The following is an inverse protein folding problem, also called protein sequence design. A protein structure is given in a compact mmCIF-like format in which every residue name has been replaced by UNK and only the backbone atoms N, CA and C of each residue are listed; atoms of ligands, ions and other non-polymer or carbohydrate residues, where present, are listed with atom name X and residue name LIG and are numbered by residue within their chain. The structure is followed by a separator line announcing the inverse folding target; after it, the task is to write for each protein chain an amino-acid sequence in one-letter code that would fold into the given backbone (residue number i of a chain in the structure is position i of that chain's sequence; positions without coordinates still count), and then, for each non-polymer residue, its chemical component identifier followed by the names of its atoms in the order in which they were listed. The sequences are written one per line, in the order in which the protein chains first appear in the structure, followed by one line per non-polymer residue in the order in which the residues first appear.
data_IF_343942188741
#
_entry.id   IF_343942188741
#
_cell.length_a   1.000
_cell.length_b   1.000
_cell.length_c   1.000
_cell.angle_alpha   90.00
_cell.angle_beta   90.00
_cell.angle_gamma   90.00
#
_symmetry.space_group_name_H-M   'P 1'
#
loop_
_entity.id
_entity.type
_entity.pdbx_description
1 polymer ?
#
# COMPACT_ATOMS: atom_id res chain seq x y z
N UNK A 1 51.15 -3.54 27.07
CA UNK A 1 49.92 -2.50 27.49
C UNK A 1 49.37 -2.59 25.57
N UNK A 2 49.25 -3.73 25.56
CA UNK A 2 49.12 -4.03 24.07
C UNK A 2 47.44 -3.84 24.08
N UNK A 3 46.63 -2.90 22.70
CA UNK A 3 45.74 -2.06 22.18
C UNK A 3 45.34 -4.00 21.66
N UNK A 4 44.92 -5.07 22.10
CA UNK A 4 44.58 -6.27 21.48
C UNK A 4 43.18 -6.92 21.90
N UNK A 5 43.17 -5.56 22.81
CA UNK A 5 41.48 -5.77 24.00
C UNK A 5 40.07 -5.16 22.90
N UNK A 6 40.58 -4.21 22.94
CA UNK A 6 40.02 -3.03 21.72
C UNK A 6 38.82 -4.32 20.87
N UNK A 7 38.98 -4.79 20.25
CA UNK A 7 38.25 -5.58 18.68
C UNK A 7 37.01 -6.12 19.92
N UNK A 8 37.36 -6.86 21.35
CA UNK A 8 36.41 -7.48 21.45
C UNK A 8 34.97 -6.85 22.36
N UNK A 9 34.34 -6.64 21.36
CA UNK A 9 32.94 -6.80 21.39
C UNK A 9 32.14 -5.98 19.95
N UNK A 10 32.28 -6.94 18.94
CA UNK A 10 31.25 -7.00 18.10
C UNK A 10 29.93 -7.37 18.24
N UNK A 11 28.60 -6.97 18.61
CA UNK A 11 27.58 -7.63 19.13
C UNK A 11 27.57 -8.72 18.04
N UNK A 12 27.15 -9.67 18.15
CA UNK A 12 26.42 -10.73 17.38
C UNK A 12 25.37 -10.18 16.78
N UNK A 13 25.37 -10.51 15.30
CA UNK A 13 24.00 -10.06 14.61
C UNK A 13 23.15 -10.90 14.88
N UNK A 14 21.45 -10.32 15.71
CA UNK A 14 21.15 -11.60 15.99
C UNK A 14 20.63 -11.74 14.46
N UNK A 15 20.00 -13.01 14.46
CA UNK A 15 19.30 -13.68 13.41
C UNK A 15 18.18 -13.13 12.66
N UNK A 16 18.08 -12.28 12.04
CA UNK A 16 16.67 -11.41 12.16
C UNK A 16 15.68 -12.77 11.66
N UNK A 17 14.38 -12.08 12.89
CA UNK A 17 13.18 -13.04 13.05
C UNK A 17 12.54 -13.46 11.42
N UNK A 18 13.15 -14.30 10.39
CA UNK A 18 12.47 -14.45 9.09
C UNK A 18 11.25 -15.04 8.86
N UNK A 19 10.19 -15.33 10.06
CA UNK A 19 8.81 -16.19 9.17
C UNK A 19 7.81 -15.09 9.54
N UNK A 20 7.75 -14.48 10.33
CA UNK A 20 6.67 -13.03 10.45
C UNK A 20 6.48 -11.76 8.98
N UNK A 21 7.85 -11.86 8.54
CA UNK A 21 7.61 -10.87 7.85
C UNK A 21 7.09 -11.59 6.35
N UNK A 22 7.30 -12.65 6.07
CA UNK A 22 7.07 -13.49 4.90
C UNK A 22 5.77 -13.55 4.59
N UNK A 23 4.74 -13.76 5.90
CA UNK A 23 3.24 -13.96 6.21
C UNK A 23 2.69 -12.89 5.78
N UNK A 24 3.39 -11.88 6.68
CA UNK A 24 2.19 -10.33 6.57
C UNK A 24 2.96 -10.03 4.89
N UNK A 25 3.77 -9.94 4.15
CA UNK A 25 3.91 -10.15 2.81
C UNK A 25 3.00 -10.45 2.24
N UNK A 26 2.83 -11.92 1.89
CA UNK A 26 2.04 -12.86 1.70
C UNK A 26 0.52 -12.39 1.33
N UNK A 27 -0.35 -11.85 2.71
CA UNK A 27 -1.07 -11.27 3.16
C UNK A 27 -1.48 -9.67 2.38
N UNK A 28 -0.30 -8.98 2.36
CA UNK A 28 -0.63 -8.01 1.75
C UNK A 28 -0.44 -8.16 0.29
N UNK A 29 0.01 -8.75 -0.46
CA UNK A 29 0.39 -9.04 -1.46
C UNK A 29 -1.01 -9.67 -2.11
N UNK A 30 -1.85 -11.26 -1.38
CA UNK A 30 -3.37 -11.34 -1.41
C UNK A 30 -4.19 -10.59 -1.19
N UNK A 31 -4.23 -9.35 -0.43
CA UNK A 31 -5.12 -8.28 -0.60
C UNK A 31 -4.53 -7.41 -1.80
N UNK A 32 -3.96 -6.81 -1.89
CA UNK A 32 -3.32 -5.86 -3.54
C UNK A 32 -4.20 -6.42 -4.50
N UNK A 33 -3.93 -7.82 -4.96
CA UNK A 33 -4.31 -8.87 -5.74
C UNK A 33 -5.82 -8.87 -5.77
N UNK A 34 -6.82 -8.92 -4.69
CA UNK A 34 -7.95 -9.01 -4.64
C UNK A 34 -8.91 -7.59 -4.92
N UNK A 35 -7.96 -6.78 -4.32
CA UNK A 35 -8.16 -5.04 -4.83
C UNK A 35 -8.00 -4.88 -6.40
N UNK A 36 -6.69 -5.52 -6.93
CA UNK A 36 -6.99 -5.09 -8.42
C UNK A 36 -8.06 -5.97 -9.06
N UNK A 37 -8.48 -7.31 -8.66
CA UNK A 37 -9.42 -7.91 -9.53
C UNK A 37 -10.94 -7.27 -9.12
N UNK A 38 -11.00 -6.89 -8.24
CA UNK A 38 -12.07 -6.63 -7.41
C UNK A 38 -12.82 -4.97 -8.35
N UNK A 39 -11.59 -3.96 -8.75
CA UNK A 39 -11.56 -2.98 -9.55
C UNK A 39 -11.13 -2.96 -10.66
N UNK A 40 -11.32 -3.91 -11.42
CA UNK A 40 -10.26 -4.80 -12.80
C UNK A 40 -11.06 -3.59 -14.09
N UNK A 41 -12.71 -3.31 -14.00
CA UNK A 41 -13.35 -2.93 -14.76
C UNK A 41 -12.94 -1.27 -14.67
N UNK A 42 -13.04 -0.39 -13.64
CA UNK A 42 -12.46 0.56 -13.05
C UNK A 42 -11.11 1.11 -13.65
N UNK A 43 -10.45 0.09 -13.64
CA UNK A 43 -9.00 0.43 -13.65
C UNK A 43 -8.50 0.09 -15.14
N UNK A 44 -9.34 -0.92 -16.08
CA UNK A 44 -9.19 -0.78 -17.32
C UNK A 44 -9.59 0.87 -18.15
N UNK A 45 -11.24 0.68 -17.67
CA UNK A 45 -11.36 2.46 -18.09
C UNK A 45 -10.73 3.83 -17.77
N UNK A 46 -10.22 3.49 -16.35
CA UNK A 46 -8.85 4.41 -16.28
C UNK A 46 -8.26 4.75 -17.36
N UNK A 47 -7.01 3.73 -17.51
CA UNK A 47 -6.04 2.63 -18.86
C UNK A 47 -6.67 3.46 -19.94
N UNK A 48 -7.93 2.96 -20.34
CA UNK A 48 -8.54 3.86 -21.84
C UNK A 48 -8.84 5.55 -21.83
N UNK A 49 -9.26 5.96 -20.65
CA UNK A 49 -9.01 7.45 -20.21
C UNK A 49 -8.30 7.97 -20.24
N UNK A 50 -6.88 7.68 -20.18
CA UNK A 50 -5.32 7.89 -20.08
C UNK A 50 -5.13 8.14 -21.33
N UNK A 51 -5.07 7.35 -22.06
CA UNK A 51 -4.88 7.24 -23.43
C UNK A 51 -5.27 8.12 -24.70
N UNK A 52 -6.11 9.21 -23.78
CA UNK A 52 -6.22 10.45 -24.64
C UNK A 52 -5.45 11.51 -24.49
N UNK A 53 -5.13 12.44 -25.53
CA UNK A 53 -4.01 13.18 -25.74
C UNK A 53 -3.83 14.20 -24.14
N UNK A 54 -5.27 14.82 -23.80
CA UNK A 54 -5.24 15.65 -22.66
C UNK A 54 -5.09 14.75 -21.08
N UNK A 55 -5.35 13.24 -21.34
CA UNK A 55 -4.67 12.82 -19.85
C UNK A 55 -3.54 12.04 -20.08
N UNK A 56 -3.43 11.91 -20.66
CA UNK A 56 -1.35 10.98 -21.30
C UNK A 56 -0.33 11.04 -19.56
N UNK A 57 -0.57 11.94 -19.41
CA UNK A 57 0.29 12.37 -18.20
C UNK A 57 -0.07 11.82 -16.80
N UNK A 58 -1.31 11.17 -16.74
CA UNK A 58 -1.85 10.51 -15.56
C UNK A 58 -1.22 9.17 -15.50
N UNK A 59 -0.61 8.28 -16.68
CA UNK A 59 0.15 6.95 -16.46
C UNK A 59 1.34 7.36 -15.70
N UNK A 60 1.90 8.55 -15.42
CA UNK A 60 2.97 9.00 -14.91
C UNK A 60 2.78 8.84 -13.39
N UNK A 61 1.05 8.52 -12.55
CA UNK A 61 0.57 8.97 -11.28
C UNK A 61 1.30 7.56 -10.29
N UNK A 62 0.97 6.13 -10.99
CA UNK A 62 1.40 5.42 -10.65
C UNK A 62 3.04 4.53 -9.95
N UNK A 63 3.62 5.60 -11.03
CA UNK A 63 5.33 5.41 -11.01
C UNK A 63 5.76 6.14 -10.47
N UNK A 64 5.26 7.57 -10.13
CA UNK A 64 4.91 8.59 -8.84
C UNK A 64 5.33 8.04 -7.76
N UNK A 65 4.11 7.66 -7.62
CA UNK A 65 3.36 7.28 -6.13
C UNK A 65 4.37 6.29 -5.52
N UNK A 66 4.36 5.01 -6.36
CA UNK A 66 5.54 3.64 -6.08
C UNK A 66 6.91 4.14 -5.52
N UNK A 67 7.68 5.11 -7.03
CA UNK A 67 8.65 5.63 -6.29
C UNK A 67 8.85 6.90 -5.47
N UNK A 68 7.48 7.51 -4.45
CA UNK A 68 7.39 8.31 -3.26
C UNK A 68 7.53 7.40 -1.87
N UNK A 69 6.71 6.05 -2.69
CA UNK A 69 6.84 4.79 -1.14
C UNK A 69 7.83 4.24 -1.30
N UNK A 70 8.48 3.88 -1.83
CA UNK A 70 10.13 3.27 -2.17
C UNK A 70 10.74 4.61 -1.43
N UNK A 71 10.49 5.65 -1.31
CA UNK A 71 12.02 6.37 -0.85
C UNK A 71 11.54 6.73 0.71
N UNK A 72 10.42 6.71 1.06
CA UNK A 72 9.86 6.43 2.52
C UNK A 72 9.82 4.91 2.41
N UNK A 73 9.92 3.91 2.30
CA UNK A 73 9.70 2.61 2.45
C UNK A 73 10.33 2.24 3.72
N UNK A 74 11.82 2.97 3.54
CA UNK A 74 13.29 2.90 4.97
C UNK A 74 12.65 3.21 6.24
N UNK A 75 11.87 4.23 6.13
CA UNK A 75 11.24 5.22 7.67
C UNK A 75 10.67 4.94 7.99
N UNK A 76 9.75 3.62 7.39
CA UNK A 76 8.70 2.91 7.49
C UNK A 76 9.09 1.72 8.72
N UNK A 77 10.22 1.29 8.67
CA UNK A 77 10.80 -0.14 9.56
C UNK A 77 10.80 0.54 10.93
N UNK A 78 11.20 1.51 11.12
CA UNK A 78 11.22 1.76 12.70
C UNK A 78 9.54 2.29 13.21
N UNK A 79 8.70 2.07 12.92
CA UNK A 79 7.92 2.43 13.50
C UNK A 79 7.24 0.83 13.98
N UNK A 80 6.55 1.36 14.71
CA UNK A 80 5.67 -0.32 15.34
C UNK A 80 4.41 0.20 14.39
N UNK A 81 4.09 -0.96 13.60
CA UNK A 81 2.81 -0.63 12.70
C UNK A 81 1.72 -1.22 13.99
N UNK A 82 0.95 -0.19 14.38
CA UNK A 82 -0.77 -0.51 15.20
C UNK A 82 -1.53 -0.01 14.31
N UNK A 83 -2.12 -1.66 13.61
CA UNK A 83 -2.96 -1.42 12.96
C UNK A 83 -4.38 -0.59 13.14
N UNK A 84 -4.97 -0.08 12.19
CA UNK A 84 -6.45 0.57 12.79
C UNK A 84 -7.58 0.36 11.87
N UNK A 85 -8.98 -0.20 12.77
CA UNK A 85 -9.31 -0.04 12.58
C UNK A 85 -10.10 0.97 11.70
N UNK A 86 -9.77 2.08 11.59
CA UNK A 86 -10.26 3.15 10.67
C UNK A 86 -9.81 2.98 9.30
N UNK A 87 -9.01 1.98 9.08
CA UNK A 87 -8.51 1.54 7.68
C UNK A 87 -9.51 0.78 7.24
N UNK A 88 -9.74 -0.46 7.69
CA UNK A 88 -10.84 -1.29 7.65
C UNK A 88 -12.36 -0.71 7.43
N UNK A 89 -12.78 0.14 8.16
CA UNK A 89 -13.62 1.16 7.84
C UNK A 89 -13.50 1.54 6.39
N UNK A 90 -12.34 2.60 6.32
CA UNK A 90 -12.35 3.53 5.31
C UNK A 90 -12.46 2.02 3.43
N UNK A 91 -11.59 0.96 4.11
CA UNK A 91 -11.90 -0.27 3.16
C UNK A 91 -13.43 -0.47 2.50
N UNK A 92 -14.42 -0.85 3.94
CA UNK A 92 -15.43 -0.81 3.51
C UNK A 92 -16.18 0.13 2.98
N UNK A 93 -16.06 1.14 3.05
CA UNK A 93 -16.68 2.58 2.09
C UNK A 93 -16.06 2.27 0.92
N UNK A 94 -14.73 2.24 0.85
CA UNK A 94 -14.20 2.13 -0.58
C UNK A 94 -15.30 1.29 -1.76
N UNK A 95 -14.94 -0.49 -0.89
CA UNK A 95 -16.09 -1.38 -1.38
C UNK A 95 -17.70 -1.07 -1.71
N UNK A 96 -18.10 -0.65 -0.32
CA UNK A 96 -19.44 0.08 -0.99
C UNK A 96 -19.50 0.87 -2.17
N UNK A 97 -18.69 1.91 -2.58
CA UNK A 97 -18.65 2.63 -3.40
C UNK A 97 -18.82 1.87 -5.09
N UNK A 98 -17.42 1.04 -4.70
CA UNK A 98 -17.35 0.17 -5.83
C UNK A 98 -18.78 -0.51 -6.53
N UNK A 99 -19.50 -1.26 -5.10
CA UNK A 99 -21.23 -2.05 -5.77
C UNK A 99 -21.67 -0.53 -6.38
N UNK A 100 -21.56 0.52 -5.26
CA UNK A 100 -22.57 1.37 -6.34
C UNK A 100 -21.91 2.23 -7.78
N UNK A 101 -21.04 2.09 -8.05
CA UNK A 101 -20.43 2.16 -9.23
C UNK A 101 -20.77 1.62 -10.30
N UNK A 102 -20.39 0.49 -10.21
CA UNK A 102 -20.58 -0.68 -10.79
C UNK A 102 -22.25 -0.79 -11.46
N UNK A 103 -22.68 -0.88 -9.65
CA UNK A 103 -24.81 -0.90 -10.43
C UNK A 103 -25.19 0.60 -10.90
N UNK A 104 -24.71 1.57 -10.83
CA UNK A 104 -25.23 2.67 -11.78
C UNK A 104 -24.29 3.15 -12.95
N UNK A 105 -23.36 2.35 -13.33
CA UNK A 105 -22.73 2.25 -14.16
C UNK A 105 -22.19 3.76 -14.62
N UNK A 106 -21.84 4.41 -13.45
CA UNK A 106 -20.52 6.12 -13.48
C UNK A 106 -19.25 5.17 -12.69
N UNK A 107 -19.14 4.72 -13.25
CA UNK A 107 -17.52 4.51 -13.30
C UNK A 107 -16.49 5.44 -12.48
N UNK A 108 -16.81 6.65 -12.19
CA UNK A 108 -15.90 7.55 -11.60
C UNK A 108 -15.73 7.11 -10.11
N UNK A 109 -17.11 6.71 -9.73
CA UNK A 109 -17.63 6.39 -8.20
C UNK A 109 -16.50 5.19 -7.83
N UNK A 110 -16.59 4.02 -9.12
CA UNK A 110 -15.45 3.64 -8.63
C UNK A 110 -14.13 3.56 -8.73
N UNK A 111 -13.82 4.56 -9.42
CA UNK A 111 -12.80 4.66 -9.46
C UNK A 111 -12.14 5.81 -8.45
N UNK A 112 -12.92 6.16 -7.50
CA UNK A 112 -12.75 7.53 -6.40
C UNK A 112 -12.80 5.76 -5.11
N UNK A 113 -13.96 5.24 -4.98
CA UNK A 113 -13.87 3.86 -4.68
C UNK A 113 -12.30 3.21 -4.16
N UNK A 114 -11.45 2.68 -5.05
CA UNK A 114 -10.84 2.76 -5.78
C UNK A 114 -9.37 3.05 -4.44
N UNK A 115 -9.46 4.18 -4.92
CA UNK A 115 -8.53 5.28 -4.27
C UNK A 115 -8.59 4.84 -2.64
N UNK A 116 -9.63 5.21 -1.96
CA UNK A 116 -10.25 4.72 -1.21
C UNK A 116 -9.96 3.82 -0.28
N UNK A 117 -10.18 2.22 -0.99
CA UNK A 117 -9.79 1.22 -0.75
C UNK A 117 -8.12 1.31 -0.37
N UNK A 118 -7.43 1.49 -1.38
CA UNK A 118 -5.85 1.83 -1.16
C UNK A 118 -5.44 2.05 -0.26
N UNK A 119 -5.96 3.40 0.37
CA UNK A 119 -5.75 4.23 1.51
C UNK A 119 -6.30 3.73 2.57
N UNK A 120 -7.45 2.95 2.60
CA UNK A 120 -7.95 1.80 3.88
C UNK A 120 -7.28 1.03 4.19
N UNK A 121 -6.25 0.20 3.30
CA UNK A 121 -5.45 -1.07 3.18
C UNK A 121 -4.47 -0.51 3.92
N UNK A 122 -3.44 0.61 3.54
CA UNK A 122 -2.61 1.23 3.87
C UNK A 122 -2.68 1.40 5.14
N UNK A 123 -3.82 2.27 6.00
CA UNK A 123 -3.82 2.97 7.30
C UNK A 123 -4.51 1.44 7.87
N UNK A 124 -5.05 0.10 7.50
CA UNK A 124 -5.05 -1.00 8.29
C UNK A 124 -3.87 -1.60 8.56
N UNK A 125 -2.97 -1.81 7.78
CA UNK A 125 -1.87 -2.05 7.66
C UNK A 125 -0.29 -1.45 8.52
N UNK A 126 -0.56 0.10 8.16
CA UNK A 126 0.35 0.60 9.04
C UNK A 126 0.07 1.28 10.39
N UNK A 127 -1.44 1.60 10.51
CA UNK A 127 -1.65 2.65 11.07
C UNK A 127 -1.44 4.11 11.12
N UNK A 128 -2.72 4.60 11.77
CA UNK A 128 -2.95 5.93 11.35
C UNK A 128 -1.68 6.78 11.35
N UNK A 129 -0.99 6.79 12.36
CA UNK A 129 0.57 6.96 12.85
C UNK A 129 1.34 6.96 11.67
N UNK A 130 1.35 5.66 10.85
CA UNK A 130 2.06 5.13 10.04
C UNK A 130 1.74 5.69 8.69
N UNK A 131 0.91 6.57 8.34
CA UNK A 131 0.55 7.47 7.42
C UNK A 131 0.33 8.77 7.44
N UNK A 132 0.07 9.64 8.84
CA UNK A 132 0.09 10.79 8.48
C UNK A 132 1.40 11.56 9.13
#
# INVERSE_FOLDING_TARGET
MNQASADAARPARSPRAAPAGLFNLAIIAVGAICLLVTYADAIDRMLVRWGADEYNHAYMIPFVAFYLFWLRAKDLDSLDPVGSWLGVGCLGVGLALQVLGALSAVFEISQYGLIISIWGVAVAAAGLRGVT
#
